data_IF_439895720827
#
_entry.id   IF_439895720827
#
_cell.length_a   1.000
_cell.length_b   1.000
_cell.length_c   1.000
_cell.angle_alpha   90.00
_cell.angle_beta   90.00
_cell.angle_gamma   90.00
#
_symmetry.space_group_name_H-M   'P 1'
#
loop_
_entity.id
_entity.type
_entity.pdbx_description
1 polymer ?
#
# COMPACT_ATOMS: atom_id res chain seq x y z
N UNK A 1 -9.53 15.38 -2.97
CA UNK A 1 -8.20 15.47 -3.99
C UNK A 1 -8.74 14.27 -4.81
N UNK A 2 -8.69 14.22 -6.28
CA UNK A 2 -8.90 12.69 -7.14
C UNK A 2 -7.30 12.41 -7.18
N UNK A 3 -7.04 11.09 -7.17
CA UNK A 3 -5.92 10.38 -7.25
C UNK A 3 -5.98 9.11 -8.07
N UNK A 4 -5.16 9.20 -8.75
CA UNK A 4 -5.23 8.54 -10.57
C UNK A 4 -3.86 7.91 -10.58
N UNK A 5 -3.18 6.82 -10.73
CA UNK A 5 -1.98 6.32 -11.76
C UNK A 5 -2.07 4.83 -11.71
N UNK A 6 -0.43 3.87 -11.13
CA UNK A 6 -0.62 2.64 -11.18
C UNK A 6 -0.52 2.16 -10.33
N UNK A 7 -0.29 0.98 -10.19
CA UNK A 7 0.13 0.08 -9.13
C UNK A 7 1.72 0.05 -8.81
N UNK A 8 2.34 0.07 -10.60
CA UNK A 8 3.75 0.32 -10.28
C UNK A 8 4.11 1.46 -9.34
N UNK A 9 3.60 2.32 -9.60
CA UNK A 9 4.03 3.46 -8.58
C UNK A 9 3.86 3.72 -7.38
N UNK A 10 2.38 3.18 -7.00
CA UNK A 10 1.87 3.45 -5.59
C UNK A 10 1.24 1.93 -5.49
N UNK A 11 1.89 1.39 -4.31
CA UNK A 11 1.60 -0.13 -4.37
C UNK A 11 0.18 0.08 -3.40
N UNK A 12 -0.32 -1.17 -3.34
CA UNK A 12 -2.16 -1.26 -3.45
C UNK A 12 -2.19 -1.03 -1.55
N UNK A 13 -0.89 -1.61 -0.63
CA UNK A 13 -0.46 -1.08 1.19
C UNK A 13 -0.65 0.26 0.80
N UNK A 14 -0.04 1.00 -0.04
CA UNK A 14 0.20 2.68 0.31
C UNK A 14 -0.62 3.07 -0.10
N UNK A 15 -1.53 3.11 -1.59
CA UNK A 15 -3.04 3.02 -1.53
C UNK A 15 -3.90 3.39 -0.69
N UNK A 16 -4.26 2.35 -0.03
CA UNK A 16 -5.31 2.14 1.16
C UNK A 16 -4.73 2.68 2.06
N UNK A 17 -3.31 3.32 2.56
CA UNK A 17 -2.84 4.14 3.78
C UNK A 17 -2.97 5.23 3.86
N UNK A 18 -2.71 6.08 2.10
CA UNK A 18 -3.47 7.45 1.84
C UNK A 18 -5.00 7.64 1.74
N UNK A 19 -5.74 6.31 1.61
CA UNK A 19 -7.57 6.30 1.41
C UNK A 19 -7.56 5.95 3.12
N UNK A 20 -7.22 5.98 4.25
CA UNK A 20 -7.50 5.85 5.11
C UNK A 20 -8.12 7.10 5.99
N UNK A 21 -8.07 8.31 5.62
CA UNK A 21 -8.73 9.74 5.86
C UNK A 21 -9.78 9.80 5.20
N UNK A 22 -9.96 9.14 3.83
CA UNK A 22 -10.44 9.88 3.11
C UNK A 22 -12.12 8.77 2.98
N UNK A 23 -13.07 9.98 2.56
CA UNK A 23 -14.40 9.10 1.84
C UNK A 23 -14.34 9.14 0.23
N UNK A 24 -14.74 8.18 -0.35
CA UNK A 24 -14.93 7.94 -1.78
C UNK A 24 -14.62 6.38 -2.53
N UNK A 25 -14.78 6.24 -4.14
CA UNK A 25 -14.61 5.48 -4.51
C UNK A 25 -13.75 5.19 -5.36
N UNK A 26 -12.95 4.28 -5.02
CA UNK A 26 -11.89 3.57 -5.45
C UNK A 26 -11.99 2.71 -6.62
N UNK A 27 -12.01 3.05 -7.96
CA UNK A 27 -11.51 1.98 -9.43
C UNK A 27 -10.60 1.91 -9.44
N UNK A 28 -10.31 -0.01 -9.51
CA UNK A 28 -8.83 -0.75 -10.16
C UNK A 28 -8.89 -1.33 -11.34
N UNK A 29 -8.50 -1.11 -12.85
CA UNK A 29 -8.36 -1.72 -13.28
C UNK A 29 -7.13 -2.33 -13.57
N UNK A 30 -7.37 -3.93 -13.69
CA UNK A 30 -6.35 -4.70 -13.95
C UNK A 30 -6.17 -4.94 -15.87
N UNK A 31 -4.99 -4.18 -16.57
CA UNK A 31 -5.00 -4.51 -17.83
C UNK A 31 -5.13 -5.45 -18.18
N UNK A 32 -4.08 -6.58 -18.11
CA UNK A 32 -3.50 -8.10 -18.19
C UNK A 32 -4.91 -8.71 -18.27
N UNK A 33 -5.68 -8.87 -17.15
CA UNK A 33 -6.76 -9.63 -16.76
C UNK A 33 -8.14 -9.53 -17.29
N UNK A 34 -7.95 -8.09 -17.49
CA UNK A 34 -9.80 -7.47 -17.74
C UNK A 34 -10.71 -7.08 -16.58
N UNK A 35 -10.07 -7.52 -15.29
CA UNK A 35 -10.62 -7.30 -14.00
C UNK A 35 -10.74 -6.30 -13.83
N UNK A 36 -12.09 -5.80 -13.11
CA UNK A 36 -12.17 -4.67 -12.67
C UNK A 36 -12.60 -3.99 -11.29
N UNK A 37 -11.92 -3.66 -10.27
CA UNK A 37 -12.38 -3.56 -8.87
C UNK A 37 -12.93 -2.31 -8.53
N UNK A 38 -13.95 -2.31 -7.76
CA UNK A 38 -14.11 -1.28 -7.01
C UNK A 38 -14.42 -0.93 -5.91
N UNK A 39 -13.98 -0.30 -4.89
CA UNK A 39 -14.32 -0.32 -3.47
C UNK A 39 -14.75 1.49 -3.10
N UNK A 40 -15.62 0.82 -2.04
CA UNK A 40 -16.29 2.17 -1.48
C UNK A 40 -15.77 2.53 -0.01
N UNK A 41 -15.36 3.42 0.21
CA UNK A 41 -14.55 4.32 1.07
C UNK A 41 -15.49 5.11 2.08
N UNK A 42 -15.57 5.02 3.40
CA UNK A 42 -15.74 6.09 3.97
C UNK A 42 -15.72 6.17 6.12
N UNK A 43 -15.31 7.32 6.19
CA UNK A 43 -14.95 7.46 7.60
C UNK A 43 -13.82 6.11 8.05
N UNK A 44 -12.98 6.12 7.16
CA UNK A 44 -11.57 4.83 7.85
C UNK A 44 -12.23 3.83 7.38
N UNK A 45 -13.71 3.24 6.86
CA UNK A 45 -13.97 2.26 6.66
C UNK A 45 -14.43 1.92 4.78
N UNK A 46 -13.89 0.36 4.59
CA UNK A 46 -14.54 -0.28 3.59
C UNK A 46 -15.75 0.00 3.55
N UNK A 47 -17.13 0.17 2.93
CA UNK A 47 -18.18 0.02 3.14
C UNK A 47 -19.11 -0.38 1.95
N UNK A 48 -18.47 -0.86 0.91
CA UNK A 48 -18.46 -1.81 -0.58
C UNK A 48 -17.45 -1.86 -0.91
N UNK A 49 -17.56 -3.41 -1.79
CA UNK A 49 -16.78 -3.81 -2.62
C UNK A 49 -17.11 -4.73 -3.45
N UNK A 50 -16.78 -4.87 -4.78
CA UNK A 50 -17.19 -4.90 -5.77
C UNK A 50 -16.26 -5.67 -6.72
N UNK A 51 -16.30 -6.93 -7.65
CA UNK A 51 -15.34 -7.10 -8.44
C UNK A 51 -16.06 -7.63 -9.94
N UNK A 52 -15.97 -6.69 -10.67
CA UNK A 52 -16.30 -6.69 -12.29
C UNK A 52 -18.02 -6.59 -12.00
N UNK A 53 -18.28 -5.88 -10.72
CA UNK A 53 -19.93 -5.15 -10.90
C UNK A 53 -20.45 -6.47 -10.11
N UNK A 54 -19.79 -7.24 -9.42
CA UNK A 54 -20.93 -8.21 -8.76
C UNK A 54 -20.01 -8.01 -7.41
N UNK A 55 -20.72 -7.79 -6.67
CA UNK A 55 -20.45 -7.88 -5.18
C UNK A 55 -19.65 -8.70 -4.49
N UNK A 56 -18.49 -8.54 -3.54
CA UNK A 56 -17.89 -9.33 -3.16
C UNK A 56 -18.60 -10.13 -1.87
N UNK A 57 -18.53 -11.31 -1.85
CA UNK A 57 -19.88 -12.34 -1.00
C UNK A 57 -19.41 -12.35 0.56
N UNK A 58 -17.90 -12.56 0.73
CA UNK A 58 -17.46 -12.74 1.91
C UNK A 58 -16.08 -12.08 2.41
N UNK A 59 -15.71 -12.73 3.57
CA UNK A 59 -14.52 -11.48 3.98
C UNK A 59 -13.13 -12.72 3.27
N UNK A 60 -13.48 -14.03 2.70
CA UNK A 60 -12.05 -14.51 2.25
C UNK A 60 -12.09 -14.13 1.07
N UNK A 61 -12.82 -14.15 0.30
CA UNK A 61 -13.27 -13.23 -1.07
C UNK A 61 -12.19 -12.29 -1.16
N UNK A 62 -12.84 -11.24 0.01
CA UNK A 62 -12.17 -9.80 0.03
C UNK A 62 -10.86 -10.31 -0.03
N UNK A 63 -10.27 -10.86 1.12
CA UNK A 63 -8.92 -11.32 1.39
C UNK A 63 -7.92 -11.50 -0.15
N UNK A 64 -8.77 -12.49 -0.69
CA UNK A 64 -8.07 -13.56 -1.94
C UNK A 64 -7.97 -12.12 -3.30
N UNK A 65 -8.61 -10.63 -3.19
CA UNK A 65 -8.57 -10.12 -4.11
C UNK A 65 -7.36 -8.97 -3.60
N UNK A 66 -7.85 -8.68 -2.73
CA UNK A 66 -6.78 -7.58 -1.83
C UNK A 66 -5.20 -8.41 -1.92
N UNK A 67 -5.09 -9.67 -1.51
CA UNK A 67 -3.60 -10.28 -2.39
C UNK A 67 -3.82 -10.01 -3.74
N UNK A 68 -4.46 -10.87 -4.33
CA UNK A 68 -4.19 -9.74 -5.94
C UNK A 68 -4.05 -8.98 -6.13
N UNK A 69 -4.11 -7.59 -6.08
CA UNK A 69 -4.38 -6.59 -6.16
C UNK A 69 -3.17 -6.19 -5.72
N UNK A 70 -2.24 -6.42 -4.40
CA UNK A 70 -1.00 -6.86 -3.53
C UNK A 70 0.35 -6.88 -4.79
N UNK A 71 -0.60 -8.13 -5.43
CA UNK A 71 0.58 -8.65 -6.65
C UNK A 71 0.50 -8.19 -8.06
N UNK A 72 -0.24 -7.36 -8.36
CA UNK A 72 -0.56 -6.59 -9.45
C UNK A 72 0.23 -5.35 -9.81
N UNK A 73 0.91 -5.07 -10.38
CA UNK A 73 1.66 -3.71 -10.50
C UNK A 73 1.18 -3.65 -11.40
N UNK A 74 0.57 -3.80 -12.28
CA UNK A 74 0.02 -3.44 -14.21
C UNK A 74 -1.70 -2.43 -13.79
N UNK A 75 -2.05 -2.91 -12.70
CA UNK A 75 -2.94 -2.15 -12.40
C UNK A 75 -3.03 -0.36 -12.36
N UNK A 76 -3.98 -0.39 -13.53
CA UNK A 76 -4.07 1.28 -13.17
C UNK A 76 -5.46 1.32 -11.98
N UNK A 77 -5.77 2.88 -11.47
CA UNK A 77 -6.51 3.31 -10.51
C UNK A 77 -6.42 4.63 -10.69
N UNK A 78 -8.07 4.47 -10.01
CA UNK A 78 -8.46 5.96 -9.68
C UNK A 78 -8.97 6.09 -8.60
N UNK A 79 -9.43 7.17 -8.13
CA UNK A 79 -10.27 7.54 -6.87
C UNK A 79 -10.61 8.81 -6.82
N UNK A 80 -12.16 8.64 -6.40
CA UNK A 80 -12.68 9.86 -6.39
C UNK A 80 -13.43 9.93 -5.16
N UNK A 81 -13.17 11.33 -4.97
CA UNK A 81 -13.60 11.96 -3.23
C UNK A 81 -14.92 12.00 -3.48
N UNK A 82 -15.88 12.00 -2.76
CA UNK A 82 -17.05 12.02 -2.38
C UNK A 82 -17.45 13.02 -1.43
N UNK A 83 -18.56 13.81 -1.95
CA UNK A 83 -18.97 14.51 -0.76
C UNK A 83 -18.73 14.26 1.02
N UNK A 84 -18.27 15.31 1.94
CA UNK A 84 -18.31 15.10 3.30
C UNK A 84 -19.82 14.07 3.49
N UNK A 85 -19.76 13.34 4.06
CA UNK A 85 -20.80 12.52 4.45
C UNK A 85 -20.54 10.78 4.49
N UNK A 86 -21.57 10.04 5.64
CA UNK A 86 -21.36 8.86 5.43
C UNK A 86 -21.52 7.85 4.45
N UNK A 87 -21.12 7.14 3.46
CA UNK A 87 -21.48 6.26 2.40
C UNK A 87 -22.48 5.13 2.91
N UNK A 88 -23.51 5.18 2.96
CA UNK A 88 -23.91 3.97 3.74
C UNK A 88 -23.34 2.49 2.44
N UNK A 89 -23.01 1.38 3.20
CA UNK A 89 -23.21 -0.18 2.43
C UNK A 89 -22.95 -0.90 3.30
N UNK A 90 -23.44 -2.31 2.52
CA UNK A 90 -23.60 -3.21 3.80
C UNK A 90 -22.06 -3.56 4.26
N UNK A 91 -20.92 -3.27 4.01
CA UNK A 91 -19.85 -3.47 4.97
C UNK A 91 -19.19 -2.68 5.47
N UNK A 92 -18.72 -2.85 6.88
CA UNK A 92 -18.51 -1.73 8.03
C UNK A 92 -16.81 -2.14 8.35
N UNK A 93 -15.95 -2.48 7.43
CA UNK A 93 -14.65 -3.06 7.75
C UNK A 93 -13.26 -1.81 7.79
N UNK A 94 -12.95 -1.46 9.08
CA UNK A 94 -11.88 -0.93 9.31
C UNK A 94 -10.58 -1.23 8.29
N UNK A 95 -10.08 0.05 7.27
CA UNK A 95 -9.04 0.22 6.65
C UNK A 95 -7.94 -0.26 7.06
N UNK A 96 -7.87 -0.60 8.05
CA UNK A 96 -6.36 -0.86 8.82
C UNK A 96 -6.86 -2.44 9.05
N UNK A 97 -7.91 -2.89 8.90
CA UNK A 97 -7.84 -4.44 9.22
C UNK A 97 -7.22 -5.10 7.25
N UNK A 98 -7.59 -4.31 6.62
CA UNK A 98 -7.12 -4.62 4.97
C UNK A 98 -6.08 -4.24 4.94
N UNK A 99 -5.29 -2.82 5.21
CA UNK A 99 -4.35 -2.66 5.40
C UNK A 99 -3.03 -4.07 5.80
N UNK A 100 -3.17 -4.16 6.89
CA UNK A 100 -2.94 -5.34 7.94
C UNK A 100 -3.03 -6.84 6.65
N UNK A 101 -4.36 -7.16 6.21
CA UNK A 101 -4.16 -7.99 5.17
C UNK A 101 -3.17 -7.83 3.84
N UNK A 102 -3.31 -6.33 3.17
CA UNK A 102 -2.64 -6.65 1.97
C UNK A 102 -0.72 -6.50 2.28
N UNK A 103 -0.76 -6.16 3.72
CA UNK A 103 1.12 -5.99 4.10
C UNK A 103 1.08 -7.68 4.72
N UNK A 104 0.44 -8.41 5.00
CA UNK A 104 0.57 -10.44 5.10
C UNK A 104 0.75 -10.58 4.08
N UNK A 105 -0.03 -10.51 2.48
CA UNK A 105 0.11 -10.69 1.35
C UNK A 105 1.32 -10.61 1.08
N UNK A 106 2.41 -9.47 1.53
CA UNK A 106 3.66 -9.62 1.08
C UNK A 106 4.30 -10.85 1.13
N UNK A 107 4.48 -11.55 1.22
CA UNK A 107 5.47 -12.73 0.81
C UNK A 107 6.93 -12.84 0.00
N UNK A 108 7.28 -11.25 -0.80
CA UNK A 108 8.37 -11.45 -1.57
C UNK A 108 9.57 -9.97 -1.66
N UNK A 109 10.22 -9.94 -0.67
CA UNK A 109 10.90 -8.28 -0.77
C UNK A 109 11.17 -8.23 -1.54
N UNK A 110 11.79 -8.43 -2.74
CA UNK A 110 12.39 -8.48 -3.97
C UNK A 110 11.39 -7.14 -4.60
N UNK A 111 10.27 -8.04 -4.53
CA UNK A 111 8.73 -6.94 -5.02
C UNK A 111 9.03 -5.66 -4.49
N UNK A 112 9.43 -5.63 -3.10
CA UNK A 112 8.77 -4.38 -2.63
C UNK A 112 10.28 -3.43 -2.24
N UNK A 113 11.30 -3.76 -2.75
CA UNK A 113 12.75 -3.01 -2.82
C UNK A 113 12.85 -1.74 -3.09
N UNK A 114 11.97 -1.42 -4.13
CA UNK A 114 12.14 0.16 -4.47
C UNK A 114 11.16 0.85 -3.61
N UNK A 115 10.51 0.29 -2.66
CA UNK A 115 9.44 1.10 -1.77
C UNK A 115 10.36 1.33 -0.25
N UNK A 116 11.23 0.47 -0.30
CA UNK A 116 11.93 0.24 1.24
C UNK A 116 12.52 1.97 1.41
N UNK A 117 12.08 2.09 2.34
CA UNK A 117 13.30 3.42 2.59
C UNK A 117 14.80 3.18 2.54
N UNK A 118 15.48 4.47 2.41
CA UNK A 118 16.50 4.37 2.63
C UNK A 118 17.70 3.59 3.81
N UNK A 119 18.79 2.70 3.70
CA UNK A 119 19.15 2.33 4.89
C UNK A 119 19.31 3.21 6.37
N UNK A 120 19.93 4.75 5.96
CA UNK A 120 20.26 5.57 7.03
C UNK A 120 19.40 6.80 6.64
N UNK A 121 17.82 6.29 6.45
CA UNK A 121 16.65 7.36 7.12
C UNK A 121 16.38 6.33 8.57
N UNK A 122 16.67 7.47 9.55
CA UNK A 122 15.98 7.48 11.00
C UNK A 122 14.61 7.63 10.92
N UNK A 123 13.96 6.63 12.18
CA UNK A 123 12.70 6.57 12.05
C UNK A 123 12.31 6.70 14.14
N UNK A 124 11.42 7.33 14.16
CA UNK A 124 10.75 6.87 15.78
C UNK A 124 9.40 6.70 15.69
N UNK A 125 9.56 6.00 17.12
CA UNK A 125 8.00 5.30 17.24
C UNK A 125 6.95 6.42 17.05
N UNK A 126 5.66 6.38 16.40
CA UNK A 126 4.92 7.57 16.16
C UNK A 126 3.60 7.59 17.52
N UNK A 127 2.93 8.35 17.37
CA UNK A 127 1.93 8.78 18.95
C UNK A 127 0.50 7.51 18.56
N UNK A 128 0.56 7.08 17.43
CA UNK A 128 -0.15 5.88 17.33
C UNK A 128 -0.14 4.63 18.54
N UNK A 129 -1.52 4.53 18.31
CA UNK A 129 -1.52 3.35 19.26
C UNK A 129 -1.99 2.21 18.89
N UNK A 130 -0.65 1.22 19.16
CA UNK A 130 -0.38 -0.09 18.40
C UNK A 130 -1.71 -0.52 17.91
N UNK A 131 -1.25 -0.39 16.41
CA UNK A 131 -2.14 -1.61 15.43
C UNK A 131 -1.80 -2.53 15.99
N UNK A 132 -3.09 -3.19 15.39
CA UNK A 132 -3.44 -4.82 15.51
C UNK A 132 -1.68 -5.86 14.57
N UNK A 133 -0.61 -5.67 15.21
CA UNK A 133 0.75 -6.36 14.37
C UNK A 133 0.35 -7.74 14.05
N UNK A 134 0.78 -8.29 13.20
CA UNK A 134 1.02 -9.64 13.21
C UNK A 134 2.46 -9.68 13.49
N UNK A 135 2.34 -11.16 14.07
CA UNK A 135 3.07 -11.90 15.28
C UNK A 135 4.74 -11.66 15.28
N UNK A 136 4.76 -11.78 14.08
CA UNK A 136 6.07 -11.51 13.30
C UNK A 136 6.45 -9.95 13.39
N UNK A 137 5.80 -8.89 13.55
CA UNK A 137 6.01 -7.74 12.93
C UNK A 137 5.94 -7.18 14.64
N UNK A 138 4.95 -7.72 15.52
CA UNK A 138 5.11 -7.48 17.08
C UNK A 138 6.32 -8.08 17.25
N UNK A 139 6.98 -9.23 17.20
CA UNK A 139 8.20 -9.58 17.63
C UNK A 139 9.33 -8.66 17.51
N UNK A 140 9.42 -7.98 15.92
CA UNK A 140 10.21 -6.83 15.51
C UNK A 140 10.14 -5.70 15.84
N UNK A 141 8.92 -5.26 16.55
CA UNK A 141 8.42 -4.44 17.13
C UNK A 141 9.46 -4.32 18.61
N UNK A 142 8.93 -5.36 19.35
CA UNK A 142 9.12 -5.66 20.80
C UNK A 142 10.96 -5.05 20.87
N UNK A 143 11.67 -6.07 19.40
CA UNK A 143 13.24 -6.18 19.69
C UNK A 143 13.23 -4.58 19.66
N UNK A 144 12.69 -4.11 18.51
CA UNK A 144 13.36 -2.51 18.37
C UNK A 144 12.80 -1.34 18.92
N UNK A 145 11.92 -1.07 19.60
CA UNK A 145 10.75 -0.70 20.56
C UNK A 145 11.79 0.60 21.07
N UNK A 146 12.76 0.37 21.96
CA UNK A 146 14.00 0.85 22.94
C UNK A 146 14.65 2.11 21.73
N UNK A 147 15.08 1.34 20.33
CA UNK A 147 15.67 2.42 19.61
C UNK A 147 15.03 2.99 19.03
N UNK A 148 13.85 2.92 19.11
CA UNK A 148 12.98 4.41 18.50
C UNK A 148 12.81 5.03 19.30
N UNK A 149 12.79 4.93 20.10
CA UNK A 149 12.93 6.03 21.46
C UNK A 149 13.57 6.91 20.97
N UNK A 150 15.18 6.54 20.47
CA UNK A 150 16.30 7.81 20.46
C UNK A 150 16.35 8.11 19.04
N UNK A 151 15.42 7.57 17.75
CA UNK A 151 15.65 7.74 16.61
C UNK A 151 16.39 7.05 16.06
N UNK A 152 16.09 6.17 15.31
CA UNK A 152 17.35 5.10 14.97
C UNK A 152 17.41 4.42 13.71
N UNK A 153 18.37 4.29 12.78
CA UNK A 153 18.30 4.14 11.47
C UNK A 153 17.81 2.31 11.04
N UNK A 154 17.87 2.40 9.88
CA UNK A 154 18.00 0.56 9.47
C UNK A 154 19.46 0.18 9.93
N UNK A 155 20.09 0.53 9.34
CA UNK A 155 21.81 0.00 9.45
C UNK A 155 21.81 0.04 10.99
N UNK A 156 21.10 0.57 11.73
CA UNK A 156 21.44 0.50 13.33
C UNK A 156 20.85 -0.87 13.98
N UNK A 157 19.71 -0.68 13.52
CA UNK A 157 18.86 -1.84 14.07
C UNK A 157 19.45 -2.97 13.65
N UNK A 158 19.70 -3.19 12.42
CA UNK A 158 20.01 -4.36 11.85
C UNK A 158 21.33 -4.56 12.33
N UNK A 159 22.26 -4.08 12.99
CA UNK A 159 23.60 -4.33 13.66
C UNK A 159 22.49 -5.04 15.59
N UNK A 160 21.85 -4.38 15.96
CA UNK A 160 22.01 -3.92 16.57
C UNK A 160 20.79 -5.40 17.74
N UNK A 161 20.32 -6.10 16.08
CA UNK A 161 18.92 -7.71 16.28
C UNK A 161 19.92 -8.13 15.73
N UNK A 162 20.95 -8.33 15.07
CA UNK A 162 21.73 -9.65 13.93
C UNK A 162 20.85 -9.65 13.06
N UNK A 163 19.99 -8.82 12.35
CA UNK A 163 18.64 -9.31 11.33
C UNK A 163 19.46 -8.73 9.89
N UNK A 164 19.07 -9.26 8.65
CA UNK A 164 19.88 -9.13 7.74
C UNK A 164 18.75 -7.58 7.50
N UNK A 165 20.00 -6.19 6.52
CA UNK A 165 19.62 -5.05 6.49
C UNK A 165 17.87 -5.29 5.80
N UNK A 166 17.85 -6.12 4.42
CA UNK A 166 16.78 -5.97 3.89
C UNK A 166 15.35 -6.56 4.71
N UNK A 167 15.68 -7.42 5.28
CA UNK A 167 14.32 -7.83 5.98
C UNK A 167 14.09 -6.66 6.95
N UNK A 168 15.12 -6.61 7.31
CA UNK A 168 14.37 -4.86 8.76
C UNK A 168 14.30 -3.73 7.57
N UNK A 169 14.86 -3.65 6.11
CA UNK A 169 13.62 -2.53 5.58
C UNK A 169 12.16 -2.92 5.36
N UNK A 170 12.41 -3.95 5.34
CA UNK A 170 10.73 -4.73 5.04
C UNK A 170 10.13 -4.85 5.95
N UNK A 171 10.13 -4.66 7.44
CA UNK A 171 9.64 -4.72 8.53
C UNK A 171 9.25 -3.24 8.85
N UNK A 172 10.47 -2.39 8.59
CA UNK A 172 10.57 -0.93 8.69
C UNK A 172 8.95 -0.64 7.73
N UNK A 173 9.60 -0.66 6.81
CA UNK A 173 8.46 -0.30 5.62
C UNK A 173 6.74 -0.84 6.04
N UNK A 174 6.47 -1.80 6.40
CA UNK A 174 5.51 -2.33 6.85
C UNK A 174 4.71 -1.72 8.13
N UNK A 175 5.87 -1.16 9.05
CA UNK A 175 5.32 -0.07 10.27
C UNK A 175 5.12 1.20 9.84
N UNK A 176 5.91 1.64 8.84
CA UNK A 176 5.45 3.19 8.55
C UNK A 176 4.03 2.83 8.11
N UNK A 177 4.16 1.87 6.92
CA UNK A 177 2.66 1.93 6.12
C UNK A 177 1.31 1.89 7.66
N UNK A 178 1.95 1.13 8.63
CA UNK A 178 0.64 1.27 9.58
C UNK A 178 1.07 2.64 10.48
N UNK A 179 1.66 3.28 10.29
CA UNK A 179 1.34 4.71 11.17
C UNK A 179 2.32 4.41 12.30
N UNK A 180 3.24 3.28 13.02
CA UNK A 180 3.65 2.61 14.06
C UNK A 180 5.06 3.45 14.21
N UNK A 181 5.62 4.01 12.82
CA UNK A 181 6.89 4.79 12.43
C UNK A 181 6.61 5.68 11.75
N UNK A 182 7.42 6.67 11.59
CA UNK A 182 7.56 7.91 11.21
C UNK A 182 8.96 8.59 11.16
N UNK A 183 9.32 8.47 9.84
CA UNK A 183 10.30 8.86 9.52
C UNK A 183 10.88 10.45 10.03
N UNK A 184 12.25 10.48 10.86
CA UNK A 184 12.44 11.61 11.30
C UNK A 184 13.48 12.50 9.99
N UNK A 185 12.51 13.85 9.67
CA UNK A 185 13.04 14.69 9.18
C UNK A 185 14.25 15.13 9.74
N UNK A 186 15.48 15.13 8.92
CA UNK A 186 16.48 15.79 9.59
C UNK A 186 16.81 17.05 9.63
N UNK A 187 16.25 17.88 10.20
CA UNK A 187 15.93 19.17 10.48
C UNK A 187 17.99 19.44 10.55
N UNK A 188 17.85 20.34 9.57
CA UNK A 188 18.86 20.70 8.62
C UNK A 188 19.65 21.63 9.62
N UNK A 189 20.31 21.48 10.37
CA UNK A 189 20.74 22.30 10.99
C UNK A 189 20.75 23.93 10.74
N UNK A 190 20.40 24.92 11.78
CA UNK A 190 19.88 26.07 11.42
C UNK A 190 21.35 26.33 10.66
N UNK A 191 21.10 26.78 9.48
CA UNK A 191 22.52 27.27 8.58
C UNK A 191 23.00 28.54 9.75
N UNK A 192 24.18 28.49 10.26
CA UNK A 192 24.45 29.70 11.36
C UNK A 192 24.37 30.40 10.87
N UNK A 193 23.35 31.47 11.40
CA UNK A 193 23.24 32.77 11.33
C UNK A 193 24.52 33.45 11.82
N UNK A 194 25.76 34.16 11.05
CA UNK A 194 26.53 34.72 11.50
C UNK A 194 28.07 34.84 10.41
N UNK A 195 27.50 34.97 9.03
CA UNK A 195 28.54 35.32 8.65
C UNK A 195 27.87 37.20 8.28
N UNK A 196 29.22 37.84 8.66
CA UNK A 196 28.65 39.26 8.99
C UNK A 196 28.60 40.08 7.62
N UNK A 197 27.59 40.26 6.75
CA UNK A 197 27.46 41.32 6.07
C UNK A 197 28.54 41.95 5.88
N UNK A 198 29.42 41.76 4.61
CA UNK A 198 30.26 42.85 4.00
C UNK A 198 29.30 43.69 2.78
N UNK A 199 28.91 44.69 3.22
CA UNK A 199 28.71 45.67 2.35
C UNK A 199 28.90 45.57 0.96
N UNK A 200 28.33 45.58 -0.16
CA UNK A 200 28.16 46.52 -1.35
C UNK A 200 27.01 46.70 -1.55
N UNK A 201 27.34 47.81 -1.98
CA UNK A 201 26.39 49.27 -2.24
C UNK A 201 25.13 48.98 -3.44
N UNK A 202 24.33 49.59 -3.00
CA UNK A 202 22.67 49.75 -3.91
C UNK A 202 23.61 49.66 -5.79
N UNK A 203 23.06 48.94 -6.00
CA UNK A 203 22.29 48.90 -7.26
C UNK A 203 21.04 49.66 -7.70
N UNK A 204 20.84 51.06 -8.31
CA UNK A 204 19.19 51.18 -8.30
C UNK A 204 18.77 50.97 -9.23
N UNK A 205 16.75 50.91 -9.05
CA UNK A 205 15.99 50.36 -10.20
C UNK A 205 15.78 51.30 -11.07
N UNK A 206 16.88 51.17 -12.29
CA UNK A 206 15.75 51.90 -13.85
C UNK A 206 14.46 51.64 -13.94
N UNK A 207 13.66 52.33 -14.68
CA UNK A 207 12.39 51.93 -15.13
C UNK A 207 11.78 51.07 -16.01
N UNK A 208 10.64 50.71 -15.66
CA UNK A 208 9.65 50.08 -16.74
C UNK A 208 9.41 51.16 -18.26
N UNK A 209 10.10 50.66 -18.92
CA UNK A 209 9.02 50.84 -20.76
C UNK A 209 7.54 49.99 -20.69
N UNK A 210 6.02 50.54 -21.22
CA UNK A 210 5.01 50.45 -21.25
C UNK A 210 5.17 49.51 -22.90
N UNK A 211 4.16 48.63 -22.69
CA UNK A 211 3.27 47.83 -23.93
C UNK A 211 3.63 48.25 -25.02
N UNK A 212 3.60 47.22 -25.69
CA UNK A 212 2.03 47.19 -26.64
C UNK A 212 1.95 45.44 -26.95
N UNK A 213 0.95 44.75 -26.45
CA UNK A 213 -0.31 44.27 -27.16
C UNK A 213 -0.04 43.99 -28.38
N UNK A 214 -1.07 43.12 -29.33
CA UNK A 214 -1.10 41.27 -28.98
C UNK A 214 -0.88 41.01 -30.86
N UNK A 215 -0.07 39.78 -30.23
CA UNK A 215 -0.08 38.55 -31.57
C UNK A 215 -1.32 37.90 -31.58
N UNK A 216 -2.26 37.57 -32.17
CA UNK A 216 -3.42 36.54 -32.67
C UNK A 216 -2.38 35.83 -33.54
N UNK A 217 -2.73 34.19 -32.72
CA UNK A 217 -2.62 33.45 -33.29
C UNK A 217 -3.52 32.33 -33.41
N UNK A 218 -3.89 31.79 -34.88
CA UNK A 218 -4.99 31.98 -35.61
C UNK A 218 -5.12 30.07 -35.43
N UNK A 219 -6.59 29.23 -34.99
CA UNK A 219 -6.74 28.26 -34.67
C UNK A 219 -6.48 27.03 -35.65
N UNK A 220 -5.63 26.19 -35.55
CA UNK A 220 -5.45 25.22 -36.53
C UNK A 220 -7.09 24.38 -37.03
N UNK A 221 -7.14 23.86 -38.14
CA UNK A 221 -8.30 23.18 -38.54
C UNK A 221 -8.60 21.41 -37.84
N UNK A 222 -9.72 21.24 -37.05
CA UNK A 222 -10.61 20.54 -36.95
C UNK A 222 -10.12 19.08 -37.89
N UNK A 223 -9.52 17.78 -37.70
CA UNK A 223 -9.48 16.76 -38.10
C UNK A 223 -10.52 16.20 -37.92
N UNK A 224 -11.67 15.93 -38.72
CA UNK A 224 -13.09 15.16 -38.61
C UNK A 224 -12.26 13.40 -38.72
N UNK A 225 -12.34 12.92 -37.81
CA UNK A 225 -12.30 11.26 -38.26
C UNK A 225 -13.71 10.38 -37.68
N UNK A 226 -12.96 10.29 -39.61
CA UNK A 226 -14.30 9.15 -39.84
C UNK A 226 -14.89 8.20 -38.86
N UNK A 227 -16.15 7.74 -38.64
CA UNK A 227 -16.84 6.45 -37.90
C UNK A 227 -16.03 5.43 -38.75
N UNK A 228 -16.02 3.71 -37.68
CA UNK A 228 -15.37 2.80 -38.55
C UNK A 228 -17.03 2.15 -38.80
N UNK A 229 -16.82 1.11 -40.22
CA UNK A 229 -17.83 0.44 -40.66
C UNK A 229 -18.38 -0.35 -38.77
N UNK A 230 -19.54 -0.80 -39.14
CA UNK A 230 -20.17 -1.77 -37.77
C UNK A 230 -19.76 -3.45 -38.11
N UNK A 231 -19.02 -3.98 -37.12
CA UNK A 231 -18.92 -5.58 -37.16
C UNK A 231 -20.08 -6.16 -37.44
N UNK A 232 -19.40 -7.73 -37.83
CA UNK A 232 -20.38 -8.44 -38.82
C UNK A 232 -20.96 -9.47 -37.14
N UNK A 233 -22.07 -9.83 -37.09
CA UNK A 233 -22.27 -10.47 -36.05
C UNK A 233 -22.19 -11.78 -35.54
N UNK A 234 -21.39 -12.45 -34.12
CA UNK A 234 -20.96 -14.01 -34.45
C UNK A 234 -21.95 -15.40 -34.73
N UNK A 235 -20.88 -15.83 -34.98
CA UNK A 235 -21.32 -17.25 -35.60
C UNK A 235 -22.48 -18.27 -34.18
N UNK A 236 -23.06 -19.08 -34.00
CA UNK A 236 -23.39 -19.90 -33.30
C UNK A 236 -22.20 -20.92 -33.09
N UNK A 237 -22.64 -21.06 -31.60
CA UNK A 237 -22.12 -22.19 -30.46
C UNK A 237 -21.54 -23.46 -31.06
N UNK A 238 -20.63 -24.40 -31.15
CA UNK A 238 -20.10 -25.31 -31.06
C UNK A 238 -20.57 -26.17 -29.69
N UNK A 239 -20.90 -27.01 -29.72
CA UNK A 239 -21.39 -28.00 -28.24
C UNK A 239 -19.85 -28.29 -27.88
N UNK A 240 -20.55 -28.90 -25.96
CA UNK A 240 -19.67 -29.28 -24.95
C UNK A 240 -19.49 -30.85 -25.71
N UNK A 241 -18.16 -31.10 -24.96
CA UNK A 241 -17.78 -32.35 -25.16
C UNK A 241 -17.97 -32.97 -23.63
N UNK A 242 -18.16 -34.31 -23.84
CA UNK A 242 -18.66 -35.34 -22.59
C UNK A 242 -17.55 -35.73 -21.57
N UNK A 243 -17.85 -35.52 -20.48
CA UNK A 243 -17.41 -35.37 -18.97
C UNK A 243 -16.43 -37.19 -18.79
N UNK A 244 -14.94 -36.90 -18.82
CA UNK A 244 -14.47 -37.71 -18.86
C UNK A 244 -14.59 -38.38 -17.51
N UNK A 245 -14.18 -39.63 -17.12
CA UNK A 245 -14.27 -39.88 -15.77
C UNK A 245 -13.23 -40.25 -14.97
N UNK A 246 -13.44 -39.90 -13.39
CA UNK A 246 -12.52 -39.38 -12.73
C UNK A 246 -12.02 -41.06 -11.58
N UNK A 247 -10.83 -41.97 -11.65
CA UNK A 247 -10.82 -43.08 -10.91
C UNK A 247 -9.92 -42.26 -9.75
N UNK A 248 -10.92 -42.75 -8.18
CA UNK A 248 -10.80 -42.52 -7.23
C UNK A 248 -9.23 -43.07 -6.61
N UNK A 249 -8.44 -42.47 -6.23
CA UNK A 249 -7.13 -42.83 -5.67
C UNK A 249 -7.17 -42.27 -4.40
N UNK A 250 -7.29 -43.30 -3.45
CA UNK A 250 -7.55 -42.87 -2.04
C UNK A 250 -5.41 -42.93 -1.70
N UNK A 251 -5.33 -41.36 -0.52
CA UNK A 251 -3.91 -41.71 0.06
C UNK A 251 -4.38 -41.65 1.56
N UNK A 252 -4.38 -42.80 2.02
CA UNK A 252 -4.16 -42.25 4.08
C UNK A 252 -2.59 -41.29 3.96
N UNK A 253 -3.62 -40.45 5.35
CA UNK A 253 -2.67 -39.27 5.68
C UNK A 253 -1.47 -39.93 6.55
N UNK A 254 -0.25 -39.96 6.46
CA UNK A 254 0.60 -40.35 7.27
C UNK A 254 1.09 -38.85 8.14
N UNK A 255 0.57 -39.47 9.49
CA UNK A 255 0.87 -37.77 10.86
C UNK A 255 2.20 -37.59 10.46
N UNK A 256 2.47 -36.06 10.37
CA UNK A 256 3.50 -35.20 10.85
C UNK A 256 4.26 -35.18 12.27
N UNK A 257 5.54 -35.83 11.89
CA UNK A 257 6.48 -35.47 13.07
C UNK A 257 6.47 -33.92 13.63
N UNK A 258 6.14 -33.75 14.77
CA UNK A 258 6.35 -32.16 15.17
C UNK A 258 7.63 -31.53 15.04
N UNK A 259 7.71 -30.71 14.77
CA UNK A 259 9.17 -29.95 14.39
C UNK A 259 9.44 -29.49 15.06
N UNK A 260 10.97 -29.13 15.66
CA UNK A 260 11.71 -28.57 16.41
C UNK A 260 10.68 -27.06 17.06
N UNK A 261 9.84 -26.32 16.64
CA UNK A 261 9.67 -25.57 16.93
C UNK A 261 8.15 -25.51 17.80
N UNK A 262 7.30 -26.50 17.56
CA UNK A 262 6.50 -27.04 18.45
C UNK A 262 7.02 -27.31 19.76
N UNK A 263 8.07 -28.07 20.24
CA UNK A 263 8.87 -28.29 21.02
C UNK A 263 8.71 -26.63 22.06
N UNK A 264 9.72 -25.76 21.03
CA UNK A 264 10.12 -24.30 21.74
C UNK A 264 8.31 -23.71 22.57
N UNK A 265 7.11 -23.81 21.71
CA UNK A 265 5.87 -23.39 22.08
C UNK A 265 5.65 -23.79 23.19
N UNK A 266 5.93 -25.12 23.68
CA UNK A 266 5.23 -25.55 24.52
C UNK A 266 6.38 -25.77 25.81
N UNK A 267 7.76 -25.11 25.66
CA UNK A 267 8.42 -24.90 26.87
C UNK A 267 7.81 -23.36 27.38
N UNK A 268 7.62 -22.07 26.12
CA UNK A 268 7.11 -20.80 26.64
C UNK A 268 6.22 -21.10 27.83
N UNK A 269 4.68 -21.42 27.08
CA UNK A 269 3.60 -21.67 28.20
C UNK A 269 3.92 -22.00 29.89
N UNK A 270 5.08 -23.00 29.84
CA UNK A 270 5.33 -23.48 30.89
C UNK A 270 5.92 -22.45 32.16
N UNK A 271 6.32 -20.78 30.94
CA UNK A 271 7.34 -20.36 32.09
C UNK A 271 6.21 -18.94 32.24
N UNK A 272 5.22 -18.91 31.56
CA UNK A 272 4.22 -17.69 31.63
C UNK A 272 3.34 -18.58 32.43
N UNK A 273 3.02 -19.77 33.08
CA UNK A 273 1.96 -20.10 33.72
C UNK A 273 2.57 -20.29 35.40
N UNK A 274 3.74 -19.92 35.50
CA UNK A 274 4.73 -19.60 36.53
C UNK A 274 4.97 -18.39 37.31
N UNK A 275 4.58 -17.26 36.34
CA UNK A 275 4.64 -15.81 36.61
C UNK A 275 3.25 -15.46 36.89
N UNK A 276 2.19 -15.87 36.77
CA UNK A 276 0.70 -15.33 37.12
C UNK A 276 0.12 -16.47 38.53
N UNK A 277 0.92 -17.36 39.19
CA UNK A 277 0.59 -17.93 40.48
C UNK A 277 1.78 -17.20 41.53
#
# INVERSE_FOLDING_TARGET
MPLSGTLKELPFPELLRLLRDQTGNLQILDKTAGDHFSFGFSAGKLVSAFESGLPIPDALALHAVIRRLSDNESAAFDFEEARAGELPGPLSIPVDRILLSALAAIASPERYARYFPHPGTRFRAGAEVMPWLTEDLLAFWVGAERLFRSGTSGDEIADALGLPLRQVLLDLFKLRLLGVIVPVRAVSPPAAAGSPERALPASEPLPVPADPLPAEVTPAPVRELVPPPPCPPPAPAASPPHPAQTPEISQQPKAPRPGLLARMAAGLRKILEKMYE
#
